data_IF_364827680198
#
_entry.id   IF_364827680198
#
_cell.length_a   1.000
_cell.length_b   1.000
_cell.length_c   1.000
_cell.angle_alpha   90.00
_cell.angle_beta   90.00
_cell.angle_gamma   90.00
#
_symmetry.space_group_name_H-M   'P 1'
#
loop_
_entity.id
_entity.type
_entity.pdbx_description
1 polymer ?
#
# COMPACT_ATOMS: atom_id res chain seq x y z
N UNK A 1 -31.41 55.75 8.78
CA UNK A 1 -30.92 54.38 8.37
C UNK A 1 -29.85 53.96 8.43
N UNK A 2 -29.63 53.64 8.98
CA UNK A 2 -28.06 52.98 9.87
C UNK A 2 -27.82 51.72 8.87
N UNK A 3 -26.40 51.07 8.46
CA UNK A 3 -26.64 50.01 7.81
C UNK A 3 -26.02 48.36 8.93
N UNK A 4 -26.98 47.38 8.67
CA UNK A 4 -26.81 46.43 9.25
C UNK A 4 -25.56 45.78 8.86
N UNK A 5 -23.94 45.54 9.64
CA UNK A 5 -23.24 44.38 9.05
C UNK A 5 -23.86 43.01 9.63
N UNK A 6 -23.60 42.53 7.93
CA UNK A 6 -23.84 40.64 8.50
C UNK A 6 -22.09 40.40 8.66
N UNK A 7 -21.84 39.71 9.49
CA UNK A 7 -21.01 39.63 9.99
C UNK A 7 -21.10 38.06 9.25
N UNK A 8 -20.19 37.00 8.58
CA UNK A 8 -19.84 35.62 8.27
C UNK A 8 -19.30 34.82 9.04
N UNK A 9 -19.82 34.01 9.98
CA UNK A 9 -19.25 33.15 10.38
C UNK A 9 -18.40 32.20 9.66
N UNK A 10 -17.57 32.28 9.08
CA UNK A 10 -16.92 31.39 8.51
C UNK A 10 -16.51 29.97 9.83
N UNK A 11 -17.46 29.21 9.73
CA UNK A 11 -17.10 27.84 10.03
C UNK A 11 -15.84 27.08 9.67
N UNK A 12 -14.66 27.06 10.27
CA UNK A 12 -13.78 26.17 9.52
C UNK A 12 -14.33 25.03 10.16
N UNK A 13 -14.99 23.98 9.21
CA UNK A 13 -15.11 22.64 9.10
C UNK A 13 -13.58 21.37 9.37
N UNK A 14 -13.31 21.43 10.67
CA UNK A 14 -12.33 20.47 10.56
C UNK A 14 -12.89 19.27 10.54
N UNK A 15 -12.49 18.56 9.38
CA UNK A 15 -12.08 17.34 9.04
C UNK A 15 -11.56 16.96 9.93
N UNK A 16 -11.87 16.11 10.62
CA UNK A 16 -11.48 14.76 11.49
C UNK A 16 -10.92 14.20 10.35
N UNK A 17 -9.62 13.76 9.98
CA UNK A 17 -9.43 12.62 9.74
C UNK A 17 -9.36 11.68 10.43
N UNK A 18 -9.56 10.50 10.34
CA UNK A 18 -9.52 9.45 10.64
C UNK A 18 -7.85 8.83 10.83
N UNK A 19 -7.48 8.74 11.81
CA UNK A 19 -5.86 8.83 11.43
C UNK A 19 -5.62 7.27 11.44
N UNK A 20 -5.07 6.93 9.99
CA UNK A 20 -4.74 5.53 9.76
C UNK A 20 -3.55 4.99 10.22
N UNK A 21 -3.69 3.57 10.23
CA UNK A 21 -2.40 3.19 11.14
C UNK A 21 -1.01 2.17 10.39
N UNK A 22 -0.73 2.36 10.72
CA UNK A 22 1.05 1.26 9.88
C UNK A 22 0.90 -0.03 9.59
N UNK A 23 -0.12 -0.61 8.95
CA UNK A 23 -1.17 -1.68 8.36
C UNK A 23 -0.48 -1.43 7.05
N UNK A 24 -0.58 -2.82 6.18
CA UNK A 24 -1.04 -3.28 5.10
C UNK A 24 -2.52 -3.33 4.82
N UNK A 25 -3.18 -3.60 3.88
CA UNK A 25 -3.16 -2.24 3.28
C UNK A 25 -2.68 -0.95 3.61
N UNK A 26 -2.28 -0.14 2.96
CA UNK A 26 -2.00 1.29 3.50
C UNK A 26 -2.97 2.07 3.14
N UNK A 27 -4.29 2.21 1.81
CA UNK A 27 -5.25 2.67 1.90
C UNK A 27 -6.38 1.79 2.05
N UNK A 28 -7.10 2.26 2.53
CA UNK A 28 -8.19 1.04 3.59
C UNK A 28 -9.90 1.89 2.86
N UNK A 29 -10.16 2.86 2.45
CA UNK A 29 -11.54 3.62 2.21
C UNK A 29 -11.66 3.66 0.28
N UNK A 30 -10.66 3.30 -0.03
CA UNK A 30 -10.48 3.08 -1.95
C UNK A 30 -9.68 1.77 -2.17
N UNK A 31 -10.04 1.00 -2.91
CA UNK A 31 -9.29 0.01 -3.79
C UNK A 31 -8.17 0.95 -4.66
N UNK A 32 -7.13 0.21 -4.24
CA UNK A 32 -6.06 1.34 -4.71
C UNK A 32 -4.81 0.09 -5.59
N UNK A 33 -4.36 0.73 -6.39
CA UNK A 33 -3.30 -0.58 -7.52
C UNK A 33 -2.06 0.47 -7.49
N UNK A 34 -1.55 -0.23 -8.53
CA UNK A 34 -0.55 0.18 -9.05
C UNK A 34 0.52 1.06 -8.20
N UNK A 35 0.98 0.67 -7.45
CA UNK A 35 1.69 2.30 -6.79
C UNK A 35 2.92 3.04 -7.30
N UNK A 36 2.70 4.00 -7.74
CA UNK A 36 3.71 4.66 -7.99
C UNK A 36 3.67 6.09 -6.79
N UNK A 37 4.85 5.71 -6.50
CA UNK A 37 5.83 6.43 -5.24
C UNK A 37 6.78 7.52 -5.18
N UNK A 38 6.70 8.52 -5.04
CA UNK A 38 7.98 9.43 -4.84
C UNK A 38 8.33 10.18 -3.78
N UNK A 39 9.59 10.48 -3.50
CA UNK A 39 9.27 11.97 -2.38
C UNK A 39 9.66 13.01 -3.15
N UNK A 40 8.91 13.71 -2.33
CA UNK A 40 8.82 15.64 -2.87
C UNK A 40 9.12 16.40 -2.04
N UNK A 41 10.31 16.77 -1.38
CA UNK A 41 10.08 18.11 -0.65
C UNK A 41 9.97 17.30 0.92
N UNK A 42 10.58 15.96 1.06
CA UNK A 42 10.64 15.15 2.47
C UNK A 42 9.69 14.53 2.55
N UNK A 43 8.34 14.40 1.99
CA UNK A 43 6.89 13.47 2.43
C UNK A 43 6.99 12.81 0.92
N UNK A 44 6.90 11.53 1.22
CA UNK A 44 5.88 10.48 -0.07
C UNK A 44 4.78 11.03 -0.28
N UNK A 45 4.46 11.06 -1.74
CA UNK A 45 3.55 11.33 -2.16
C UNK A 45 3.18 9.81 -3.33
N UNK A 46 2.27 9.16 -3.01
CA UNK A 46 1.33 8.01 -3.38
C UNK A 46 0.52 8.27 -4.67
N UNK A 47 0.66 7.91 -5.70
CA UNK A 47 -0.38 8.17 -7.27
C UNK A 47 -0.78 6.49 -7.64
N UNK A 48 -1.48 6.08 -7.05
CA UNK A 48 -2.41 5.07 -7.53
C UNK A 48 -3.16 4.77 -8.37
N UNK A 49 -3.15 3.61 -9.16
CA UNK A 49 -4.60 3.58 -9.85
C UNK A 49 -5.50 3.34 -9.09
N UNK A 50 -6.78 3.38 -9.58
CA UNK A 50 -8.08 3.70 -8.58
C UNK A 50 -9.14 1.81 -8.98
N UNK A 51 -9.03 1.20 -8.42
CA UNK A 51 -10.20 -0.30 -9.05
C UNK A 51 -11.33 0.26 -8.31
N UNK A 52 -12.62 0.41 -9.59
CA UNK A 52 -13.84 0.78 -8.84
C UNK A 52 -14.49 -0.79 -9.56
N UNK A 53 -15.95 -0.75 -8.91
CA UNK A 53 -16.61 -1.63 -9.29
C UNK A 53 -17.16 -1.30 -11.18
N UNK A 54 -17.21 -2.40 -11.76
CA UNK A 54 -17.39 -1.93 -13.25
C UNK A 54 -19.14 -1.49 -13.05
N UNK A 55 -19.10 -0.33 -13.50
CA UNK A 55 -20.51 0.17 -13.76
C UNK A 55 -21.70 -0.57 -14.62
N UNK A 56 -22.79 -0.63 -14.47
CA UNK A 56 -24.05 -1.28 -15.08
C UNK A 56 -24.04 -1.59 -16.85
N UNK A 57 -23.47 -0.31 -17.48
CA UNK A 57 -22.97 -0.46 -18.94
C UNK A 57 -21.94 -0.88 -19.47
N UNK A 58 -20.98 -1.24 -18.32
CA UNK A 58 -19.80 -1.51 -19.18
C UNK A 58 -19.64 -3.27 -19.13
N UNK A 59 -19.27 -3.63 -20.34
CA UNK A 59 -19.43 -5.19 -20.92
C UNK A 59 -18.62 -6.08 -20.36
N UNK A 60 -17.35 -5.23 -19.47
CA UNK A 60 -16.23 -6.04 -19.06
C UNK A 60 -16.43 -5.99 -17.68
N UNK A 61 -17.30 -6.90 -17.12
CA UNK A 61 -17.90 -6.70 -15.48
C UNK A 61 -16.45 -7.87 -14.69
N UNK A 62 -15.91 -8.57 -15.29
CA UNK A 62 -14.72 -8.89 -14.32
C UNK A 62 -13.46 -8.71 -15.24
N UNK A 63 -12.89 -7.49 -15.37
CA UNK A 63 -11.74 -6.99 -15.70
C UNK A 63 -11.73 -5.79 -14.94
N UNK A 64 -10.53 -5.24 -15.07
CA UNK A 64 -9.89 -3.85 -14.68
C UNK A 64 -10.84 -2.74 -15.07
N UNK A 65 -11.23 -1.68 -14.10
CA UNK A 65 -12.05 -0.57 -13.80
C UNK A 65 -11.70 0.20 -13.17
N UNK A 66 -11.21 0.98 -13.94
CA UNK A 66 -10.55 2.44 -12.79
C UNK A 66 -11.05 3.70 -14.14
N UNK A 67 -11.45 4.52 -13.56
CA UNK A 67 -11.43 6.05 -14.00
C UNK A 67 -10.99 7.13 -13.83
N UNK A 68 -10.52 6.83 -12.50
CA UNK A 68 -9.71 8.38 -12.39
C UNK A 68 -8.17 7.92 -11.24
N UNK A 69 -7.94 8.76 -10.91
CA UNK A 69 -6.43 8.87 -10.18
C UNK A 69 -6.94 9.72 -8.94
N UNK A 70 -6.27 9.31 -7.44
CA UNK A 70 -6.39 9.97 -6.36
C UNK A 70 -4.91 10.12 -6.06
N UNK A 71 -4.65 11.48 -5.53
CA UNK A 71 -3.05 11.25 -4.77
C UNK A 71 -3.30 11.48 -3.32
N UNK A 72 -2.00 10.26 -2.29
CA UNK A 72 -1.96 10.25 -1.28
C UNK A 72 -0.32 10.84 -0.58
N UNK A 73 -0.47 11.28 0.47
CA UNK A 73 0.76 11.43 1.02
C UNK A 73 0.90 11.42 2.28
N UNK A 74 2.63 11.31 2.73
CA UNK A 74 2.98 10.62 4.07
C UNK A 74 3.78 11.36 4.40
N UNK A 75 4.54 11.84 6.01
CA UNK A 75 5.17 12.21 6.50
C UNK A 75 6.02 11.04 7.26
N UNK A 76 6.03 9.56 7.45
CA UNK A 76 5.79 8.71 7.80
C UNK A 76 5.34 7.16 7.75
N UNK A 77 4.71 7.32 6.53
CA UNK A 77 4.60 5.94 5.70
C UNK A 77 3.10 5.50 6.38
N UNK A 78 2.73 5.93 7.18
CA UNK A 78 1.54 5.29 8.70
C UNK A 78 0.31 5.79 8.47
N UNK A 79 0.22 7.47 8.95
CA UNK A 79 -0.82 8.56 8.14
C UNK A 79 -0.65 8.97 6.78
N UNK A 80 -1.54 8.45 6.00
CA UNK A 80 -1.95 8.88 4.67
C UNK A 80 -2.53 10.09 4.78
N UNK A 81 -2.74 11.16 3.95
CA UNK A 81 -3.75 11.99 3.48
C UNK A 81 -4.25 12.07 2.08
N UNK A 82 -5.44 11.51 1.57
CA UNK A 82 -6.05 11.53 0.44
C UNK A 82 -6.27 12.97 0.34
N UNK A 83 -5.56 13.57 -0.94
CA UNK A 83 -6.10 14.21 -1.33
C UNK A 83 -7.08 14.57 -2.46
N UNK A 84 -8.05 13.58 -3.15
CA UNK A 84 -8.65 13.50 -4.00
C UNK A 84 -8.62 13.39 -4.93
N UNK A 85 -9.47 13.06 -6.04
CA UNK A 85 -9.16 13.02 -7.65
C UNK A 85 -7.82 13.90 -8.46
N UNK A 86 -7.31 13.78 -8.95
CA UNK A 86 -6.23 14.90 -9.96
C UNK A 86 -6.74 14.16 -11.18
N UNK A 87 -7.09 13.44 -11.38
CA UNK A 87 -7.23 13.32 -13.32
C UNK A 87 -8.44 12.05 -13.42
N UNK A 88 -9.42 12.54 -13.80
CA UNK A 88 -10.74 11.83 -14.57
C UNK A 88 -11.02 11.52 -15.81
N UNK A 89 -11.21 10.33 -16.37
CA UNK A 89 -11.07 10.44 -17.67
C UNK A 89 -12.21 10.96 -18.68
N UNK A 90 -13.55 11.40 -17.79
CA UNK A 90 -14.15 12.64 -18.49
C UNK A 90 -13.31 13.95 -18.82
N UNK A 91 -11.99 13.75 -18.30
CA UNK A 91 -11.34 15.80 -18.52
C UNK A 91 -10.16 15.56 -19.62
N UNK A 92 -10.12 14.06 -20.26
CA UNK A 92 -9.00 13.43 -20.78
C UNK A 92 -9.67 13.51 -22.58
N UNK A 93 -9.48 14.49 -22.96
CA UNK A 93 -9.69 15.08 -24.23
C UNK A 93 -9.95 14.04 -25.79
N UNK A 94 -8.49 13.42 -25.63
CA UNK A 94 -8.37 12.10 -26.68
C UNK A 94 -9.01 10.00 -25.83
N UNK A 95 -10.06 10.64 -25.15
CA UNK A 95 -10.29 9.12 -24.50
C UNK A 95 -12.05 8.83 -23.97
N UNK A 96 -11.78 7.81 -24.96
CA UNK A 96 -13.44 7.59 -24.51
C UNK A 96 -13.91 7.36 -23.13
N UNK A 97 -14.75 8.57 -22.36
CA UNK A 97 -15.19 8.15 -21.45
C UNK A 97 -15.73 7.06 -20.49
N UNK A 98 -15.85 5.85 -21.75
CA UNK A 98 -16.28 5.19 -21.28
C UNK A 98 -15.11 3.74 -21.29
N UNK A 99 -13.95 4.08 -21.51
CA UNK A 99 -12.88 3.52 -21.60
C UNK A 99 -12.43 2.51 -20.08
N UNK A 100 -12.53 3.09 -18.96
CA UNK A 100 -12.46 2.40 -17.99
C UNK A 100 -11.14 1.94 -17.77
N UNK A 101 -10.06 2.47 -18.23
CA UNK A 101 -8.69 2.06 -18.86
C UNK A 101 -7.50 3.24 -18.33
N UNK A 102 -8.01 3.83 -16.93
CA UNK A 102 -7.33 4.46 -16.62
C UNK A 102 -6.10 3.92 -15.31
N UNK A 103 -4.85 3.02 -16.02
CA UNK A 103 -4.38 2.11 -15.45
C UNK A 103 -3.32 2.57 -14.51
N UNK A 104 -2.00 1.65 -14.42
CA UNK A 104 -0.54 1.78 -13.76
C UNK A 104 -0.45 3.52 -14.36
N UNK A 105 -0.21 4.75 -13.26
CA UNK A 105 0.29 5.70 -13.68
C UNK A 105 2.09 5.87 -12.91
N UNK A 106 2.30 7.18 -13.19
CA UNK A 106 3.97 7.62 -12.30
C UNK A 106 3.61 9.24 -12.76
N UNK A 107 4.55 9.64 -11.31
CA UNK A 107 4.44 11.00 -11.39
C UNK A 107 6.00 11.48 -11.25
N UNK A 108 6.76 12.36 -11.65
CA UNK A 108 7.86 13.16 -11.41
C UNK A 108 7.80 14.79 -11.13
N UNK A 109 8.67 15.06 -10.81
CA UNK A 109 9.23 16.76 -10.76
C UNK A 109 10.25 16.94 -11.69
N UNK A 110 9.90 18.10 -12.18
CA UNK A 110 11.16 18.71 -13.22
C UNK A 110 10.81 20.21 -12.98
N UNK A 111 12.22 20.76 -13.04
CA UNK A 111 12.15 22.45 -12.77
C UNK A 111 10.84 23.12 -12.17
N UNK A 112 10.87 22.41 -10.72
CA UNK A 112 9.22 23.01 -9.81
C UNK A 112 7.97 22.39 -10.61
N UNK A 113 7.81 21.70 -11.88
CA UNK A 113 6.94 21.41 -12.23
C UNK A 113 6.28 19.61 -12.16
N UNK A 114 5.21 19.39 -12.11
CA UNK A 114 4.83 17.58 -11.89
C UNK A 114 4.02 17.85 -12.99
N UNK A 115 4.81 16.53 -13.43
CA UNK A 115 4.30 15.45 -14.48
C UNK A 115 3.98 14.37 -14.44
N UNK A 116 2.37 14.51 -14.36
CA UNK A 116 1.94 12.71 -14.28
C UNK A 116 1.49 12.00 -15.53
N UNK A 117 2.31 11.06 -15.54
CA UNK A 117 2.04 9.94 -16.66
C UNK A 117 0.66 9.33 -16.41
N UNK A 118 -0.16 8.70 -17.59
CA UNK A 118 -1.30 7.88 -17.18
C UNK A 118 -1.47 6.89 -18.74
N UNK A 119 -1.40 5.81 -18.76
CA UNK A 119 -2.19 5.39 -20.04
C UNK A 119 -3.51 5.60 -20.16
N UNK A 120 -4.10 5.82 -21.06
CA UNK A 120 -5.63 5.59 -21.44
C UNK A 120 -5.67 5.04 -23.28
N UNK A 121 -6.19 4.12 -23.33
CA UNK A 121 -6.96 3.68 -24.93
C UNK A 121 -5.58 3.28 -25.45
N UNK A 122 -4.69 2.39 -24.69
CA UNK A 122 -3.11 1.65 -24.89
C UNK A 122 -2.67 3.34 -25.70
N UNK A 123 -2.77 4.53 -24.74
CA UNK A 123 -1.90 5.68 -25.06
C UNK A 123 -0.77 6.09 -23.90
N UNK A 124 -0.21 6.68 -23.88
CA UNK A 124 0.40 7.65 -22.54
C UNK A 124 0.24 9.00 -23.13
N UNK A 125 -0.84 9.59 -21.47
CA UNK A 125 -1.08 10.89 -21.18
C UNK A 125 0.15 11.57 -20.46
N UNK A 126 -0.08 12.88 -20.27
CA UNK A 126 0.75 13.54 -19.74
C UNK A 126 -0.52 14.45 -19.08
N UNK A 127 -0.03 15.54 -17.44
CA UNK A 127 -0.90 16.05 -16.90
C UNK A 127 0.48 16.61 -16.07
N UNK A 128 -0.55 18.02 -15.73
CA UNK A 128 1.08 19.08 -15.38
C UNK A 128 0.24 19.83 -13.82
N UNK A 129 0.78 20.23 -13.05
CA UNK A 129 0.77 20.69 -12.22
C UNK A 129 1.83 21.41 -11.74
N UNK A 130 1.31 22.64 -10.97
CA UNK A 130 2.39 23.43 -9.82
C UNK A 130 2.78 22.80 -8.42
N UNK A 131 1.69 21.94 -7.86
CA UNK A 131 1.83 21.14 -6.82
C UNK A 131 2.01 19.43 -6.84
N UNK A 132 2.49 18.62 -6.23
CA UNK A 132 2.32 17.58 -6.33
C UNK A 132 1.17 16.71 -6.25
N UNK A 133 0.01 17.44 -5.65
CA UNK A 133 -1.10 16.89 -5.44
C UNK A 133 -2.30 17.95 -6.10
N UNK A 134 -2.02 18.34 -7.34
CA UNK A 134 -2.79 19.31 -8.45
C UNK A 134 -2.76 20.74 -7.95
N UNK A 135 -3.78 21.50 -8.84
CA UNK A 135 -4.90 21.02 -9.71
C UNK A 135 -4.05 20.40 -11.12
N UNK A 136 -4.18 19.20 -11.56
CA UNK A 136 -3.68 18.63 -13.05
C UNK A 136 -4.33 19.15 -13.54
N UNK A 137 -3.25 19.93 -15.23
CA UNK A 137 -4.31 20.14 -16.14
C UNK A 137 -3.54 19.00 -17.35
N UNK A 138 -4.35 18.29 -17.83
CA UNK A 138 -4.56 17.22 -18.84
C UNK A 138 -4.07 17.73 -20.38
N UNK A 139 -3.08 17.22 -21.07
CA UNK A 139 -2.56 17.69 -22.09
C UNK A 139 -3.52 17.51 -23.02
N UNK A 140 -3.80 18.11 -24.32
CA UNK A 140 -4.55 17.89 -25.51
C UNK A 140 -4.39 16.57 -26.63
N UNK A 141 -3.58 15.89 -26.51
CA UNK A 141 -3.15 14.90 -26.72
C UNK A 141 -2.14 14.26 -26.30
N UNK A 142 -2.14 12.60 -26.27
CA UNK A 142 -1.01 11.80 -26.00
C UNK A 142 0.43 12.03 -26.44
N UNK A 143 1.20 11.58 -25.55
CA UNK A 143 2.60 11.44 -26.03
C UNK A 143 2.98 10.53 -27.53
N UNK A 144 2.86 10.97 -28.44
CA UNK A 144 3.05 10.84 -29.54
C UNK A 144 4.45 9.89 -29.41
N UNK A 145 4.07 8.72 -30.41
CA UNK A 145 5.12 7.85 -29.98
C UNK A 145 5.07 6.53 -29.02
N UNK A 146 4.36 7.33 -27.61
CA UNK A 146 4.33 5.96 -26.42
C UNK A 146 2.83 5.50 -26.57
N UNK A 147 3.14 4.49 -27.74
CA UNK A 147 2.21 3.55 -27.48
C UNK A 147 1.97 2.04 -26.31
N UNK A 148 1.04 2.08 -25.76
CA UNK A 148 1.16 0.78 -24.67
C UNK A 148 0.28 1.63 -23.37
N UNK A 149 0.79 0.84 -22.19
CA UNK A 149 0.81 1.31 -20.70
C UNK A 149 1.35 1.08 -20.17
N UNK A 150 1.34 1.56 -18.64
CA UNK A 150 2.31 1.56 -16.96
C UNK A 150 3.69 2.65 -17.81
N UNK A 151 3.12 3.69 -17.89
CA UNK A 151 4.66 4.56 -17.49
C UNK A 151 4.97 4.61 -16.79
N UNK A 152 7.01 4.37 -16.39
CA UNK A 152 7.29 4.85 -15.89
C UNK A 152 8.39 6.45 -15.87
N UNK A 153 8.48 7.17 -15.26
CA UNK A 153 9.35 8.19 -15.28
C UNK A 153 10.28 8.51 -15.23
N UNK A 154 11.67 8.19 -15.01
CA UNK A 154 13.03 8.26 -14.62
C UNK A 154 13.86 9.46 -14.90
N UNK A 155 13.95 10.27 -14.16
CA UNK A 155 15.03 11.17 -13.94
C UNK A 155 16.38 10.90 -13.62
N UNK A 156 17.40 11.04 -14.48
CA UNK A 156 18.85 10.51 -14.17
C UNK A 156 19.69 11.71 -13.16
N UNK A 157 20.94 11.21 -12.79
CA UNK A 157 21.61 12.29 -11.86
C UNK A 157 22.12 13.73 -12.60
N UNK A 158 22.05 13.79 -13.83
CA UNK A 158 22.49 14.63 -14.58
C UNK A 158 21.23 15.66 -15.15
N UNK A 159 20.07 15.22 -14.72
CA UNK A 159 19.23 15.40 -14.99
C UNK A 159 17.99 15.21 -16.17
N UNK A 160 18.79 13.84 -17.15
CA UNK A 160 18.21 13.97 -18.49
C UNK A 160 16.77 12.30 -17.90
N UNK A 161 15.75 13.34 -18.28
CA UNK A 161 14.59 12.56 -18.09
C UNK A 161 14.09 11.50 -19.42
N UNK A 162 13.48 10.63 -18.75
CA UNK A 162 13.61 9.12 -19.42
C UNK A 162 12.08 8.73 -19.30
N UNK A 163 11.21 8.63 -20.50
CA UNK A 163 10.23 7.46 -19.95
C UNK A 163 10.26 5.91 -20.36
N UNK A 164 9.70 5.36 -19.71
CA UNK A 164 9.94 3.94 -19.95
C UNK A 164 8.02 3.33 -19.84
N UNK A 165 7.73 2.17 -20.51
CA UNK A 165 6.75 1.78 -20.81
C UNK A 165 6.67 0.76 -21.59
N UNK A 166 5.35 0.00 -21.17
CA UNK A 166 5.20 -1.62 -21.52
C UNK A 166 4.45 -1.18 -22.94
N UNK A 167 4.99 -0.98 -23.99
CA UNK A 167 4.48 -1.58 -24.84
C UNK A 167 5.11 -2.60 -26.35
N UNK A 168 5.40 -2.73 -27.01
CA UNK A 168 5.92 -3.84 -27.82
C UNK A 168 7.36 -4.24 -27.58
N UNK A 169 7.07 -4.94 -26.17
CA UNK A 169 8.30 -5.28 -24.82
C UNK A 169 8.20 -3.73 -24.33
N UNK A 170 9.50 -4.09 -23.70
CA UNK A 170 10.10 -2.88 -22.62
C UNK A 170 10.54 -1.50 -23.37
N UNK A 171 9.75 -0.36 -23.87
CA UNK A 171 9.94 0.73 -23.99
C UNK A 171 10.66 1.59 -23.78
N UNK A 172 11.75 1.95 -23.96
CA UNK A 172 12.42 3.75 -23.27
C UNK A 172 12.83 4.53 -24.45
N UNK A 173 12.44 5.74 -24.22
CA UNK A 173 12.90 7.23 -24.51
C UNK A 173 13.73 8.25 -23.74
N UNK A 174 14.29 8.88 -24.19
CA UNK A 174 14.80 10.22 -23.74
C UNK A 174 14.12 11.74 -24.19
N UNK A 175 13.40 12.17 -22.80
CA UNK A 175 12.30 13.23 -23.57
C UNK A 175 13.63 14.60 -23.48
N UNK A 176 12.46 15.43 -23.79
CA UNK A 176 12.64 17.12 -24.25
C UNK A 176 12.79 17.74 -22.78
N UNK A 177 13.28 18.68 -22.53
CA UNK A 177 12.66 19.20 -21.34
C UNK A 177 11.09 19.65 -21.15
N UNK A 178 11.00 19.66 -21.78
CA UNK A 178 9.27 19.74 -21.88
C UNK A 178 8.83 18.70 -21.33
N UNK A 179 9.54 17.72 -20.76
CA UNK A 179 8.64 16.15 -20.26
C UNK A 179 7.74 15.92 -21.35
N UNK A 180 7.21 15.98 -22.43
CA UNK A 180 6.25 16.20 -23.17
C UNK A 180 6.57 15.02 -24.21
N UNK A 181 7.45 15.29 -24.91
CA UNK A 181 7.87 14.52 -26.40
C UNK A 181 9.20 14.19 -26.37
N UNK A 182 9.66 13.09 -27.36
CA UNK A 182 10.74 12.20 -27.37
C UNK A 182 12.05 13.14 -27.83
N UNK A 183 13.32 12.90 -27.36
CA UNK A 183 14.16 13.80 -27.89
C UNK A 183 15.21 12.36 -28.29
N UNK A 184 14.23 12.34 -29.97
CA UNK A 184 15.25 11.08 -30.81
C UNK A 184 14.04 10.09 -30.55
N UNK A 185 14.45 9.03 -31.28
CA UNK A 185 13.78 7.68 -30.89
C UNK A 185 13.38 6.81 -29.89
N UNK A 186 12.76 6.47 -29.44
CA UNK A 186 12.22 5.23 -28.66
C UNK A 186 12.67 3.66 -29.21
N UNK A 187 13.46 3.18 -28.12
CA UNK A 187 14.18 1.76 -28.18
C UNK A 187 13.92 0.47 -27.38
N UNK A 188 13.85 -0.27 -27.37
CA UNK A 188 13.89 -1.50 -26.66
C UNK A 188 14.95 -1.45 -25.47
N UNK A 189 14.12 -1.50 -24.21
CA UNK A 189 15.34 -1.64 -23.11
C UNK A 189 16.29 -3.17 -23.28
N UNK A 190 17.10 -3.04 -23.68
CA UNK A 190 17.91 -4.16 -23.38
C UNK A 190 18.51 -5.29 -22.38
N UNK A 191 18.02 -6.23 -21.83
CA UNK A 191 18.19 -7.46 -21.05
C UNK A 191 18.51 -8.44 -21.45
N UNK A 192 19.02 -9.55 -20.34
CA UNK A 192 19.40 -11.10 -20.61
C UNK A 192 18.33 -11.93 -19.95
N UNK A 193 16.65 -11.03 -19.48
CA UNK A 193 16.01 -11.61 -18.40
C UNK A 193 15.61 -13.18 -19.31
N UNK A 194 15.45 -14.47 -18.80
CA UNK A 194 14.36 -15.36 -19.51
C UNK A 194 13.52 -14.67 -19.90
N UNK A 195 12.49 -15.28 -21.48
CA UNK A 195 11.94 -15.13 -22.20
C UNK A 195 10.68 -15.43 -21.65
N UNK A 196 10.64 -15.77 -20.45
CA UNK A 196 9.02 -15.99 -20.14
C UNK A 196 8.98 -15.09 -18.59
N UNK A 197 8.33 -14.51 -18.26
CA UNK A 197 7.56 -13.57 -17.35
C UNK A 197 7.38 -12.30 -16.98
N UNK A 198 8.26 -11.48 -17.52
CA UNK A 198 8.29 -10.16 -18.07
C UNK A 198 7.14 -9.81 -19.03
N UNK A 199 6.22 -9.21 -18.14
CA UNK A 199 5.17 -8.80 -19.57
C UNK A 199 4.90 -7.20 -19.31
N UNK A 200 4.68 -6.51 -18.09
CA UNK A 200 4.61 -5.15 -18.08
C UNK A 200 4.73 -4.61 -17.17
N UNK A 201 4.51 -3.45 -16.33
CA UNK A 201 4.86 -2.67 -15.05
C UNK A 201 6.58 -2.15 -15.44
N UNK A 202 7.27 -1.84 -16.31
CA UNK A 202 8.56 -1.05 -16.29
C UNK A 202 8.71 -0.27 -14.82
N UNK A 203 9.35 -0.26 -14.02
CA UNK A 203 9.99 0.61 -12.92
C UNK A 203 11.56 0.45 -12.77
N UNK A 204 12.24 1.93 -12.92
CA UNK A 204 13.69 2.26 -12.74
C UNK A 204 13.99 3.43 -11.66
N UNK A 205 14.93 2.89 -10.75
CA UNK A 205 15.75 3.64 -9.96
C UNK A 205 16.97 3.43 -10.14
N UNK A 206 17.97 4.05 -9.84
CA UNK A 206 19.51 4.52 -9.33
C UNK A 206 19.82 4.74 -8.06
N UNK A 207 20.76 3.63 -7.43
CA UNK A 207 21.35 3.57 -6.40
C UNK A 207 23.04 3.15 -6.37
N UNK A 208 23.70 4.24 -5.88
CA UNK A 208 25.49 3.84 -6.09
C UNK A 208 25.91 3.66 -6.97
N UNK A 209 25.16 4.56 -8.12
CA UNK A 209 25.42 4.44 -9.75
C UNK A 209 25.04 3.17 -10.48
N UNK A 210 24.42 2.60 -9.99
CA UNK A 210 23.88 1.36 -10.49
C UNK A 210 22.49 1.54 -10.47
N UNK A 211 21.87 1.18 -11.99
CA UNK A 211 20.74 1.17 -12.88
C UNK A 211 19.95 -0.09 -12.14
N UNK A 212 18.76 0.15 -11.84
CA UNK A 212 17.90 -0.69 -10.95
C UNK A 212 16.46 -0.95 -12.25
N UNK A 213 16.15 -1.90 -13.15
CA UNK A 213 15.28 -1.79 -13.72
C UNK A 213 14.41 -3.23 -13.22
N UNK A 214 13.51 -3.53 -12.59
CA UNK A 214 12.06 -3.56 -12.14
C UNK A 214 11.36 -4.21 -12.66
N UNK A 215 10.28 -5.40 -12.37
CA UNK A 215 9.21 -5.26 -13.39
C UNK A 215 8.22 -6.38 -12.81
N UNK A 216 7.12 -6.21 -13.01
CA UNK A 216 5.95 -7.83 -12.51
C UNK A 216 6.98 -8.80 -13.53
N UNK A 217 6.82 -10.19 -12.68
CA UNK A 217 7.31 -11.67 -12.92
C UNK A 217 6.69 -12.55 -13.32
N UNK A 218 6.00 -12.67 -13.99
CA UNK A 218 4.67 -13.96 -14.21
C UNK A 218 5.78 -15.53 -14.12
N UNK A 219 4.63 -15.83 -13.16
CA UNK A 219 5.11 -17.57 -12.45
C UNK A 219 3.90 -18.05 -12.42
N UNK A 220 3.45 -19.37 -13.71
CA UNK A 220 2.26 -19.75 -13.76
C UNK A 220 1.13 -18.87 -14.17
N UNK A 221 0.17 -18.72 -12.91
CA UNK A 221 -0.87 -17.87 -12.88
C UNK A 221 -0.59 -16.38 -12.37
N UNK A 222 0.44 -16.40 -11.61
CA UNK A 222 0.53 -15.59 -10.97
C UNK A 222 1.93 -14.22 -11.55
N UNK A 223 1.48 -13.21 -10.38
CA UNK A 223 2.37 -12.12 -10.53
C UNK A 223 3.61 -11.82 -9.39
N UNK A 224 4.94 -11.92 -9.86
CA UNK A 224 5.62 -11.31 -8.26
C UNK A 224 6.67 -10.25 -8.85
N UNK A 225 7.53 -10.16 -8.04
CA UNK A 225 7.96 -8.79 -8.91
C UNK A 225 9.81 -9.18 -9.08
N UNK A 226 10.12 -8.88 -9.91
CA UNK A 226 11.57 -9.27 -10.42
C UNK A 226 12.20 -7.96 -11.06
N UNK A 227 13.98 -8.29 -10.96
CA UNK A 227 14.91 -7.00 -11.40
C UNK A 227 16.14 -7.63 -12.02
N UNK A 228 16.31 -6.60 -13.20
CA UNK A 228 17.50 -6.36 -13.50
C UNK A 228 18.72 -5.24 -12.75
N UNK A 229 19.80 -5.22 -12.95
CA UNK A 229 21.09 -4.56 -12.56
C UNK A 229 21.90 -4.04 -14.07
N UNK A 230 22.06 -2.72 -14.00
CA UNK A 230 23.06 -2.48 -15.19
C UNK A 230 23.50 -1.09 -14.37
N UNK A 231 24.43 -0.24 -15.54
CA UNK A 231 25.38 0.47 -15.61
C UNK A 231 24.78 1.56 -16.64
N UNK A 232 23.63 1.98 -17.41
CA UNK A 232 22.78 2.69 -17.98
C UNK A 232 21.19 2.73 -18.08
N UNK A 233 20.79 3.55 -18.52
CA UNK A 233 19.53 3.34 -18.17
C UNK A 233 18.37 3.05 -19.30
N UNK A 234 19.45 2.63 -20.43
CA UNK A 234 19.11 1.78 -21.46
C UNK A 234 19.74 -0.05 -21.67
N UNK A 235 20.25 -0.34 -20.56
CA UNK A 235 20.99 -1.38 -20.58
C UNK A 235 22.38 -1.00 -20.46
N UNK A 236 23.16 -2.52 -21.18
CA UNK A 236 22.44 -3.80 -20.82
C UNK A 236 22.28 -4.05 -19.45
N UNK A 237 20.82 -4.74 -19.14
CA UNK A 237 20.56 -5.03 -18.24
C UNK A 237 21.18 -6.44 -17.44
N UNK A 238 21.16 -6.88 -16.43
CA UNK A 238 21.99 -8.23 -16.26
C UNK A 238 20.81 -9.00 -15.14
N UNK A 239 19.68 -9.55 -15.40
CA UNK A 239 18.96 -10.45 -14.24
C UNK A 239 19.18 -10.81 -13.32
N UNK A 240 18.86 -10.53 -12.17
CA UNK A 240 19.37 -10.66 -10.70
C UNK A 240 18.40 -11.74 -9.68
N UNK A 241 17.32 -11.80 -9.95
CA UNK A 241 16.45 -12.52 -9.82
C UNK A 241 14.89 -12.20 -9.02
N UNK A 242 14.55 -12.46 -8.16
CA UNK A 242 12.93 -11.90 -7.69
C UNK A 242 13.63 -10.73 -6.44
N UNK A 243 12.70 -9.65 -6.48
CA UNK A 243 12.43 -8.63 -5.38
C UNK A 243 11.31 -8.94 -4.34
N UNK A 244 10.50 -9.92 -4.06
CA UNK A 244 9.51 -10.37 -3.67
C UNK A 244 9.36 -11.46 -3.54
N UNK A 245 8.68 -12.19 -2.90
CA UNK A 245 8.22 -13.69 -2.56
C UNK A 245 6.76 -13.38 -3.47
N UNK A 246 5.73 -14.26 -4.20
CA UNK A 246 4.32 -14.69 -4.63
C UNK A 246 3.73 -14.77 -2.93
N UNK A 247 2.69 -13.27 -3.40
CA UNK A 247 1.86 -13.89 -2.31
C UNK A 247 1.44 -14.91 -2.01
N UNK A 248 0.55 -15.11 -0.93
CA UNK A 248 -0.61 -15.87 -0.66
C UNK A 248 -1.97 -15.98 -1.66
N UNK A 249 -2.37 -14.39 -1.60
CA UNK A 249 -3.77 -13.96 -2.25
C UNK A 249 -3.92 -14.66 -3.31
N UNK A 250 -4.88 -14.29 -4.28
CA UNK A 250 -5.81 -15.00 -5.63
C UNK A 250 -5.12 -14.06 -6.41
N UNK A 251 -4.41 -12.70 -6.21
CA UNK A 251 -3.96 -11.68 -7.10
C UNK A 251 -3.57 -11.97 -8.07
N UNK A 252 -3.54 -12.39 -9.33
CA UNK A 252 -2.62 -12.93 -10.16
C UNK A 252 -1.54 -11.80 -10.91
N UNK A 253 -1.87 -10.24 -10.91
CA UNK A 253 -1.07 -8.65 -11.57
C UNK A 253 -0.55 -8.20 -9.94
N UNK A 254 0.97 -8.09 -10.33
CA UNK A 254 1.45 -7.26 -9.52
C UNK A 254 2.04 -5.92 -10.33
N UNK A 255 2.40 -4.61 -9.57
CA UNK A 255 2.98 -3.74 -9.93
C UNK A 255 3.32 -2.87 -8.80
N UNK A 256 4.42 -2.53 -8.68
CA UNK A 256 5.52 -1.53 -8.08
C UNK A 256 5.68 -0.73 -7.99
N UNK A 257 6.40 0.13 -6.78
CA UNK A 257 7.76 1.21 -7.01
C UNK A 257 8.65 1.06 -6.11
N UNK A 258 9.84 1.55 -6.03
CA UNK A 258 10.65 1.64 -4.91
C UNK A 258 11.19 3.47 -4.67
N UNK A 259 11.34 3.24 -3.21
CA UNK A 259 11.95 4.46 -2.55
C UNK A 259 12.50 4.66 -1.63
N UNK A 260 13.36 5.63 -1.51
CA UNK A 260 14.36 6.22 -0.62
C UNK A 260 13.61 7.29 0.10
N UNK A 261 13.24 6.68 1.69
CA UNK A 261 12.46 8.27 2.37
C UNK A 261 13.62 7.67 3.70
N UNK A 262 13.97 8.57 4.05
CA UNK A 262 14.22 8.75 5.39
C UNK A 262 15.56 7.90 5.91
N UNK A 263 16.36 7.66 4.76
CA UNK A 263 17.84 6.90 4.82
C UNK A 263 17.33 5.44 4.92
N UNK A 264 15.86 4.82 4.46
CA UNK A 264 15.32 4.07 4.01
C UNK A 264 14.97 3.12 3.10
N UNK A 265 14.99 2.55 1.91
CA UNK A 265 14.29 1.91 1.18
C UNK A 265 13.38 1.29 1.22
N UNK A 266 12.03 1.33 0.30
CA UNK A 266 10.63 0.89 0.74
C UNK A 266 10.16 0.44 -0.89
N UNK A 267 9.81 -1.05 -0.56
CA UNK A 267 8.72 -1.31 -1.74
C UNK A 267 7.46 -1.01 -1.91
N UNK A 268 6.58 -0.41 -2.54
CA UNK A 268 5.16 -0.25 -2.60
C UNK A 268 4.85 -1.25 -3.78
N UNK A 269 4.03 -2.31 -3.59
CA UNK A 269 3.25 -3.26 -4.43
C UNK A 269 1.76 -3.46 -4.00
N UNK A 270 0.89 -3.94 -4.80
CA UNK A 270 -0.60 -4.15 -4.05
C UNK A 270 -0.87 -5.82 -4.43
N UNK A 271 -1.78 -5.82 -3.12
CA UNK A 271 -2.35 -7.22 -2.98
C UNK A 271 -4.22 -7.29 -2.99
N UNK A 272 -4.79 -7.58 -2.62
CA UNK A 272 -6.27 -8.41 -2.85
C UNK A 272 -6.85 -8.96 -1.71
N UNK A 273 -6.10 -8.87 -0.61
CA UNK A 273 -6.86 -9.60 0.58
C UNK A 273 -7.95 -9.04 1.14
N UNK A 274 -8.43 -7.53 0.87
CA UNK A 274 -9.65 -7.29 0.79
C UNK A 274 -10.96 -7.55 0.20
N UNK A 275 -10.37 -8.06 -0.55
CA UNK A 275 -11.36 -8.64 -2.10
C UNK A 275 -11.09 -10.28 -2.24
N UNK A 276 -10.97 -10.87 -2.09
CA UNK A 276 -10.49 -12.34 -2.09
C UNK A 276 -11.49 -12.94 -3.29
N UNK A 277 -12.34 -12.54 -2.99
CA UNK A 277 -12.85 -13.25 -4.48
C UNK A 277 -13.69 -12.53 -5.68
N UNK A 278 -12.64 -11.31 -5.89
CA UNK A 278 -12.45 -10.23 -6.86
C UNK A 278 -11.72 -9.70 -7.14
N UNK A 279 -10.30 -10.63 -7.55
CA UNK A 279 -8.89 -9.98 -7.78
C UNK A 279 -8.39 -8.73 -8.73
N UNK A 280 -9.65 -7.95 -8.52
CA UNK A 280 -9.80 -6.39 -9.64
C UNK A 280 -9.71 -5.46 -8.69
N UNK A 281 -10.11 -5.82 -7.45
CA UNK A 281 -10.39 -5.30 -6.17
C UNK A 281 -8.77 -5.02 -5.25
N UNK A 282 -7.72 -4.29 -5.63
CA UNK A 282 -6.78 -4.62 -5.00
C UNK A 282 -6.35 -3.15 -4.24
N UNK A 283 -5.41 -3.78 -3.26
CA UNK A 283 -5.00 -2.73 -2.55
C UNK A 283 -3.40 -2.47 -2.16
N UNK A 284 -2.95 -1.16 -1.98
CA UNK A 284 -1.51 -0.77 -2.15
C UNK A 284 -1.07 -1.34 -0.59
N UNK A 285 0.11 -1.83 -0.97
CA UNK A 285 0.95 -2.52 0.31
C UNK A 285 2.19 -1.83 0.46
N UNK A 286 3.27 -1.70 1.53
CA UNK A 286 4.24 -1.20 1.81
C UNK A 286 4.97 -2.21 2.87
N UNK A 287 6.29 -2.87 2.17
CA UNK A 287 7.47 -3.07 3.13
C UNK A 287 8.71 -2.89 3.08
N UNK A 288 9.70 -3.05 4.00
CA UNK A 288 11.26 -2.21 3.88
C UNK A 288 12.03 -3.17 2.68
N UNK A 289 12.74 -3.12 1.72
CA UNK A 289 13.72 -3.01 1.32
C UNK A 289 15.43 -2.99 1.43
N UNK A 290 15.75 -3.95 1.55
CA UNK A 290 17.43 -4.11 1.76
C UNK A 290 18.10 -4.18 0.42
N UNK A 291 19.23 -4.11 0.77
CA UNK A 291 20.07 -4.17 -0.26
C UNK A 291 21.67 -5.37 0.42
N UNK A 292 22.19 -5.93 -0.11
CA UNK A 292 23.32 -6.65 -0.11
C UNK A 292 24.42 -6.14 -0.10
N UNK A 293 25.75 -6.08 -0.01
CA UNK A 293 27.28 -5.43 0.12
C UNK A 293 27.55 -5.58 -1.57
N UNK A 294 27.08 -6.28 -2.44
CA UNK A 294 27.40 -6.00 -3.88
C UNK A 294 26.03 -5.53 -4.63
N UNK A 295 25.17 -4.78 -3.64
CA UNK A 295 24.19 -4.42 -4.26
C UNK A 295 22.38 -5.07 -4.70
N UNK A 296 23.18 -5.75 -4.17
CA UNK A 296 21.80 -7.40 -5.05
C UNK A 296 20.62 -6.75 -4.06
N UNK A 297 19.25 -6.93 -4.24
CA UNK A 297 17.55 -6.75 -3.31
C UNK A 297 17.56 -8.01 -2.37
N UNK A 298 18.10 -7.76 -1.32
CA UNK A 298 17.42 -8.71 -0.40
C UNK A 298 15.41 -9.60 -0.80
N UNK A 299 15.73 -10.49 -1.21
CA UNK A 299 14.47 -11.25 -1.32
C UNK A 299 13.01 -10.17 -0.21
N UNK A 300 12.45 -9.89 -0.55
CA UNK A 300 11.08 -9.07 0.37
C UNK A 300 9.93 -10.24 0.63
N UNK A 301 9.52 -10.30 1.99
CA UNK A 301 8.27 -11.24 2.06
C UNK A 301 7.26 -10.12 2.22
N UNK A 302 6.31 -10.44 1.83
CA UNK A 302 5.10 -9.42 1.75
C UNK A 302 4.39 -9.47 3.40
N UNK A 303 4.72 -8.51 4.06
CA UNK A 303 3.37 -8.54 5.44
C UNK A 303 2.22 -8.14 5.13
N UNK A 304 1.46 -8.46 6.11
CA UNK A 304 -0.15 -7.41 6.43
C UNK A 304 0.09 -6.34 7.58
N UNK A 305 1.78 -6.48 8.56
CA UNK A 305 2.17 -5.59 9.50
C UNK A 305 2.17 -4.27 8.73
N UNK A 306 3.39 -4.67 7.13
CA UNK A 306 3.44 -3.57 6.64
C UNK A 306 5.00 -2.27 7.34
N UNK A 307 5.13 -1.45 7.30
CA UNK A 307 6.25 -0.40 7.53
C UNK A 307 5.49 0.73 8.30
N UNK A 308 6.34 1.31 9.56
CA UNK A 308 6.38 2.21 10.52
C UNK A 308 5.85 2.23 11.94
N UNK A 309 5.30 2.96 12.79
CA UNK A 309 5.32 2.56 14.27
C UNK A 309 3.88 3.35 14.31
N UNK A 310 3.08 1.54 14.68
CA UNK A 310 1.62 1.76 15.08
C UNK A 310 1.54 2.65 17.01
N UNK A 311 0.74 3.73 16.72
CA UNK A 311 0.01 4.21 18.02
C UNK A 311 -0.79 3.13 19.21
N UNK A 312 0.08 2.84 20.39
CA UNK A 312 -1.04 1.60 21.25
C UNK A 312 -2.46 2.37 21.47
N UNK A 313 -2.35 3.40 21.45
CA UNK A 313 -3.77 4.39 21.63
C UNK A 313 -4.73 4.42 20.46
N UNK A 314 -4.22 3.50 19.03
CA UNK A 314 -5.36 3.50 17.89
C UNK A 314 -5.94 1.81 17.83
N UNK A 315 -6.69 1.70 17.78
CA UNK A 315 -7.35 0.40 16.97
C UNK A 315 -6.14 -0.22 16.43
N UNK A 316 -5.39 -1.75 16.99
CA UNK A 316 -5.07 -2.19 16.40
C UNK A 316 -5.71 -3.19 16.01
N UNK A 317 -6.15 -3.71 14.38
CA UNK A 317 -6.41 -4.22 13.78
C UNK A 317 -5.96 -5.58 14.24
N UNK A 318 -6.68 -6.72 14.19
CA UNK A 318 -5.79 -7.97 15.02
C UNK A 318 -5.55 -9.19 13.66
N UNK A 319 -5.91 -8.79 12.40
CA UNK A 319 -5.32 -9.45 11.21
C UNK A 319 -4.09 -9.01 10.84
N UNK A 320 -3.72 -7.56 11.02
CA UNK A 320 -2.46 -6.85 10.95
C UNK A 320 -1.23 -7.32 11.81
N UNK A 321 -0.93 -8.64 12.10
CA UNK A 321 0.10 -9.25 12.89
C UNK A 321 1.63 -9.04 12.29
N UNK A 322 2.51 -8.87 13.04
CA UNK A 322 3.69 -9.36 12.77
C UNK A 322 4.15 -11.20 12.58
N UNK A 323 3.53 -12.02 13.51
CA UNK A 323 3.73 -13.09 13.42
C UNK A 323 2.30 -14.20 14.29
N UNK A 324 2.41 -14.99 13.50
CA UNK A 324 0.85 -15.87 14.16
C UNK A 324 1.50 -17.15 14.91
N UNK A 325 0.79 -17.76 15.91
CA UNK A 325 0.90 -18.69 16.33
C UNK A 325 0.89 -19.82 15.24
N UNK A 326 1.76 -21.18 15.32
CA UNK A 326 1.76 -22.05 14.40
C UNK A 326 -0.03 -23.06 14.44
N UNK A 327 -0.65 -22.68 15.17
CA UNK A 327 -1.80 -23.62 15.29
C UNK A 327 -2.71 -23.28 16.12
N UNK A 328 -3.91 -23.05 16.51
CA UNK A 328 -5.26 -22.83 17.02
C UNK A 328 -5.35 -21.33 17.36
N UNK A 329 -4.88 -20.11 16.14
CA UNK A 329 -5.35 -18.78 15.67
C UNK A 329 -5.46 -18.81 14.31
N UNK A 330 -6.60 -18.50 13.66
CA UNK A 330 -6.52 -18.12 12.18
C UNK A 330 -7.54 -16.58 12.01
N UNK A 331 -6.98 -16.17 10.88
CA UNK A 331 -7.76 -15.06 10.77
C UNK A 331 -9.11 -15.44 9.12
N UNK A 332 -10.24 -14.50 9.76
CA UNK A 332 -11.55 -14.78 9.08
C UNK A 332 -11.94 -13.56 8.89
N UNK A 333 -13.26 -13.09 7.97
CA UNK A 333 -14.02 -12.79 7.58
C UNK A 333 -14.60 -12.15 9.01
N UNK A 334 -14.66 -11.08 9.97
CA UNK A 334 -15.90 -10.41 10.89
C UNK A 334 -17.15 -10.81 10.37
N UNK A 335 -17.86 -10.80 9.11
CA UNK A 335 -18.92 -11.48 9.23
C UNK A 335 -19.13 -12.97 8.25
N UNK A 336 -19.63 -13.47 8.84
CA UNK A 336 -20.48 -14.93 8.10
C UNK A 336 -20.87 -14.86 6.68
N UNK A 337 -20.98 -14.06 6.02
CA UNK A 337 -21.93 -13.49 4.98
C UNK A 337 -20.51 -13.37 3.41
N UNK A 338 -19.25 -12.89 4.62
CA UNK A 338 -18.06 -12.69 3.73
C UNK A 338 -17.98 -11.47 3.06
N UNK A 339 -19.32 -10.08 3.73
CA UNK A 339 -18.83 -8.76 3.24
C UNK A 339 -17.72 -8.59 3.92
N UNK A 340 -17.31 -7.04 2.77
CA UNK A 340 -15.88 -6.93 3.23
C UNK A 340 -16.22 -5.78 4.67
N UNK A 341 -16.72 -6.53 6.18
CA UNK A 341 -16.34 -5.23 7.17
C UNK A 341 -15.24 -5.02 7.90
N UNK A 342 -14.48 -5.89 7.57
CA UNK A 342 -13.22 -6.25 8.33
C UNK A 342 -12.63 -7.97 8.40
N UNK A 343 -11.94 -8.01 9.67
CA UNK A 343 -11.56 -9.53 9.99
C UNK A 343 -11.82 -9.61 11.52
N UNK A 344 -11.39 -10.82 11.83
CA UNK A 344 -11.25 -11.60 12.89
C UNK A 344 -9.85 -12.49 13.42
N UNK A 345 -9.38 -12.08 14.32
CA UNK A 345 -8.90 -13.22 14.64
C UNK A 345 -9.66 -14.20 15.66
N UNK A 346 -9.69 -15.60 15.28
CA UNK A 346 -10.44 -16.84 15.93
C UNK A 346 -8.98 -17.60 16.45
N UNK A 347 -9.12 -17.45 18.02
CA UNK A 347 -8.42 -18.43 18.62
C UNK A 347 -9.47 -19.30 19.61
N UNK A 348 -8.76 -20.49 19.28
CA UNK A 348 -9.01 -22.03 19.47
C UNK A 348 -8.33 -22.68 20.55
N UNK A 349 -9.07 -23.74 21.63
CA UNK A 349 -7.73 -24.42 22.35
C UNK A 349 -8.39 -25.80 21.95
N UNK A 350 -7.74 -26.55 21.64
CA UNK A 350 -8.24 -28.21 21.62
C UNK A 350 -7.23 -28.87 22.39
N UNK A 351 -7.59 -29.97 23.42
CA UNK A 351 -7.24 -30.83 24.19
C UNK A 351 -5.63 -31.34 23.73
N UNK A 352 -5.76 -31.28 23.00
CA UNK A 352 -4.34 -32.18 22.03
C UNK A 352 -2.64 -31.53 21.63
N UNK A 353 -3.16 -29.98 21.56
CA UNK A 353 -2.00 -29.10 21.22
C UNK A 353 -2.02 -28.19 22.14
N UNK A 354 -0.31 -28.25 22.57
CA UNK A 354 0.66 -27.52 23.98
C UNK A 354 1.42 -26.28 23.66
N UNK A 355 0.92 -25.85 22.30
CA UNK A 355 1.79 -24.88 21.52
C UNK A 355 0.87 -23.64 22.48
N UNK A 356 1.82 -22.65 22.20
CA UNK A 356 1.29 -21.34 22.34
C UNK A 356 0.40 -20.84 21.60
N UNK A 357 -0.49 -19.91 21.54
CA UNK A 357 -1.40 -19.77 21.17
C UNK A 357 -1.79 -17.73 20.89
N UNK A 358 -1.04 -17.71 20.16
CA UNK A 358 -0.63 -15.90 20.24
C UNK A 358 -1.02 -15.44 18.82
N UNK A 359 -0.87 -13.99 18.80
CA UNK A 359 -0.43 -12.76 17.71
C UNK A 359 0.49 -12.33 18.55
N UNK A 360 1.34 -11.76 17.25
CA UNK A 360 2.49 -10.54 17.86
C UNK A 360 2.14 -9.36 17.01
N UNK A 361 2.29 -8.33 17.48
CA UNK A 361 2.79 -7.04 16.43
C UNK A 361 3.77 -5.87 16.78
N UNK A 362 4.91 -6.14 16.36
CA UNK A 362 5.62 -5.12 16.13
C UNK A 362 5.53 -3.84 16.30
N UNK A 363 6.72 -2.66 16.82
CA UNK A 363 6.45 -1.24 16.55
C UNK A 363 5.13 -0.85 17.32
N UNK A 364 4.83 -1.41 18.10
CA UNK A 364 3.66 -0.51 18.95
C UNK A 364 4.26 0.55 19.55
N UNK A 365 3.57 1.52 19.50
CA UNK A 365 4.21 3.29 20.52
C UNK A 365 3.14 3.29 21.21
N UNK A 366 3.75 2.92 22.63
CA UNK A 366 2.53 2.83 23.98
C UNK A 366 2.94 4.33 24.43
N UNK A 367 3.70 5.41 23.98
CA UNK A 367 3.86 6.68 24.11
C UNK A 367 4.85 7.01 25.37
N UNK A 368 4.46 8.27 26.12
CA UNK A 368 5.68 8.53 27.31
C UNK A 368 4.34 8.55 28.25
N UNK A 369 3.44 9.09 28.15
CA UNK A 369 2.36 9.56 29.05
C UNK A 369 1.57 7.71 29.34
N UNK A 370 1.16 7.84 30.88
CA UNK A 370 0.94 6.42 31.87
C UNK A 370 -0.88 6.09 30.46
N UNK A 371 -0.56 4.73 30.30
CA UNK A 371 -2.48 4.34 29.65
C UNK A 371 -2.47 3.70 30.97
N UNK A 372 -3.66 3.41 31.06
CA UNK A 372 -4.79 3.03 32.26
C UNK A 372 -5.38 1.57 31.71
N UNK A 373 -5.90 1.70 30.66
CA UNK A 373 -6.83 0.41 30.91
C UNK A 373 -6.16 0.26 28.99
N UNK A 374 -6.87 -1.45 28.71
CA UNK A 374 -6.82 -1.78 27.41
C UNK A 374 -8.68 -2.05 26.66
N UNK A 375 -8.81 -2.22 25.42
CA UNK A 375 -10.08 -2.20 25.03
C UNK A 375 -10.08 -3.52 24.30
N UNK A 376 -10.61 -4.59 24.06
CA UNK A 376 -10.70 -5.49 23.21
C UNK A 376 -12.62 -5.37 22.93
N UNK A 377 -12.36 -5.17 21.61
CA UNK A 377 -13.77 -5.45 20.14
C UNK A 377 -13.18 -7.14 20.14
N UNK A 378 -14.47 -7.70 20.86
CA UNK A 378 -13.91 -9.45 21.32
C UNK A 378 -15.75 -9.83 21.09
N UNK A 379 -15.62 -11.27 20.92
CA UNK A 379 -16.57 -12.18 20.92
C UNK A 379 -16.52 -13.69 21.06
N UNK A 380 -17.47 -14.08 22.35
CA UNK A 380 -17.39 -15.61 22.44
C UNK A 380 -18.36 -15.94 23.31
N UNK A 381 -18.31 -17.18 22.73
CA UNK A 381 -20.22 -18.11 23.48
C UNK A 381 -20.00 -18.71 25.07
N UNK A 382 -18.62 -18.77 25.05
CA UNK A 382 -18.15 -19.42 25.89
C UNK A 382 -17.11 -18.38 27.51
N UNK A 383 -17.19 -17.96 26.76
CA UNK A 383 -15.90 -16.61 27.39
C UNK A 383 -14.50 -17.47 27.45
N UNK A 384 -13.66 -16.32 28.04
CA UNK A 384 -12.00 -17.07 28.64
C UNK A 384 -11.48 -15.46 28.53
N UNK A 385 -9.74 -15.92 28.58
CA UNK A 385 -8.95 -14.98 29.13
C UNK A 385 -8.41 -14.48 27.71
N UNK A 386 -7.58 -13.35 27.82
CA UNK A 386 -6.66 -12.94 26.71
C UNK A 386 -5.41 -12.16 27.46
N UNK A 387 -4.53 -12.62 27.32
CA UNK A 387 -3.43 -12.04 27.84
C UNK A 387 -2.46 -10.68 26.79
N UNK A 388 -2.48 -10.13 27.11
CA UNK A 388 -1.55 -8.93 26.88
C UNK A 388 0.12 -8.88 27.34
N UNK A 389 0.84 -8.48 26.63
CA UNK A 389 2.32 -8.75 27.10
C UNK A 389 2.74 -7.84 26.37
N UNK A 390 3.81 -7.22 26.83
CA UNK A 390 4.79 -6.13 25.80
C UNK A 390 6.40 -7.30 25.53
N UNK A 391 7.21 -7.31 24.25
CA UNK A 391 8.19 -8.03 24.63
C UNK A 391 8.16 -9.35 24.36
N UNK A 392 7.12 -9.89 24.15
CA UNK A 392 7.16 -11.21 23.94
C UNK A 392 6.20 -12.32 25.26
N UNK A 393 6.44 -14.15 25.04
CA UNK A 393 5.14 -14.58 25.98
C UNK A 393 5.76 -14.24 27.40
N UNK A 394 7.35 -14.17 27.50
CA UNK A 394 7.33 -13.77 28.89
C UNK A 394 8.13 -12.66 29.46
N UNK A 395 7.61 -11.63 28.44
CA UNK A 395 7.47 -9.89 28.73
C UNK A 395 6.62 -9.85 29.68
N UNK A 396 6.50 -7.99 30.16
CA UNK A 396 5.20 -7.53 31.26
C UNK A 396 4.29 -8.19 30.66
N UNK A 397 3.65 -8.77 31.67
CA UNK A 397 1.84 -8.68 31.59
C UNK A 397 1.05 -7.16 31.56
N UNK A 398 0.74 -6.78 30.55
CA UNK A 398 -0.17 -5.70 30.34
C UNK A 398 -1.94 -5.90 31.41
N UNK A 399 -1.98 -6.55 30.65
CA UNK A 399 -3.45 -6.86 30.95
C UNK A 399 -4.11 -8.53 30.94
N UNK A 400 -5.38 -8.94 32.00
CA UNK A 400 -5.48 -10.34 31.69
C UNK A 400 -6.79 -9.86 31.20
N UNK A 401 -7.74 -9.68 30.06
CA UNK A 401 -8.73 -9.66 29.76
C UNK A 401 -9.62 -10.50 30.16
N UNK A 402 -10.73 -10.51 30.43
CA UNK A 402 -11.82 -11.33 30.56
C UNK A 402 -12.70 -11.12 29.37
N UNK A 403 -13.13 -11.82 28.98
CA UNK A 403 -14.24 -12.15 27.74
C UNK A 403 -15.43 -12.90 28.62
N UNK A 404 -15.86 -11.96 28.06
CA UNK A 404 -17.98 -12.75 29.02
C UNK A 404 -18.34 -13.77 27.66
N UNK A 405 -18.94 -14.62 27.66
CA UNK A 405 -19.52 -15.70 26.89
C UNK A 405 -21.04 -14.69 27.02
N UNK A 406 -21.39 -14.56 25.32
CA UNK A 406 -22.10 -13.63 24.89
C UNK A 406 -22.33 -14.30 23.46
N UNK A 407 -23.71 -13.92 23.14
CA UNK A 407 -23.77 -13.95 21.61
C UNK A 407 -23.92 -12.94 20.84
N UNK A 408 -23.26 -11.67 21.07
CA UNK A 408 -23.13 -10.34 20.44
C UNK A 408 -21.72 -9.96 20.68
N UNK A 409 -20.81 -9.35 19.60
CA UNK A 409 -19.81 -9.03 19.43
C UNK A 409 -19.54 -7.35 21.26
N UNK A 410 -18.78 -7.27 22.16
CA UNK A 410 -18.83 -6.43 23.01
C UNK A 410 -17.27 -5.53 22.98
N UNK A 411 -17.25 -4.89 23.49
CA UNK A 411 -16.14 -3.95 23.74
C UNK A 411 -15.60 -4.72 25.45
N UNK A 412 -14.86 -4.64 25.87
CA UNK A 412 -14.06 -5.87 27.17
C UNK A 412 -13.11 -4.88 27.84
N UNK A 413 -13.72 -4.16 28.60
CA UNK A 413 -12.24 -2.94 29.20
C UNK A 413 -11.57 -3.71 30.36
N UNK A 414 -10.12 -3.45 30.10
CA UNK A 414 -9.14 -3.86 31.46
C UNK A 414 -8.69 -2.94 31.97
N UNK A 415 -8.33 -2.95 33.56
CA UNK A 415 -7.55 -1.77 33.74
C UNK A 415 -5.68 -2.53 33.35
N UNK A 416 -5.07 -1.58 32.74
CA UNK A 416 -3.37 -2.23 32.99
C UNK A 416 -2.56 -2.46 34.42
N UNK A 417 -2.28 -3.81 34.37
CA UNK A 417 -1.39 -4.38 35.49
C UNK A 417 0.12 -3.62 35.54
N UNK A 418 0.11 -3.07 35.00
CA UNK A 418 1.99 -2.29 34.81
C UNK A 418 1.62 -0.94 33.74
N UNK A 419 2.02 0.45 34.29
CA UNK A 419 2.14 1.02 33.34
C UNK A 419 3.46 2.13 32.98
N UNK A 420 4.65 0.81 33.47
CA UNK A 420 5.76 0.88 32.69
C UNK A 420 6.48 1.24 31.65
N UNK A 421 5.33 0.62 31.13
CA UNK A 421 6.20 -0.01 29.55
C UNK A 421 5.42 1.32 28.47
N UNK A 422 7.30 1.89 27.79
CA UNK A 422 6.77 3.44 27.21
C UNK A 422 7.41 3.40 25.84
N UNK A 423 7.18 3.76 25.17
CA UNK A 423 8.01 3.82 23.61
C UNK A 423 7.68 2.95 23.54
N UNK A 424 8.21 2.53 22.05
CA UNK A 424 8.05 1.07 21.27
C UNK A 424 8.68 -0.07 21.51
N UNK A 425 7.27 -1.51 21.84
CA UNK A 425 7.51 -2.86 21.98
C UNK A 425 6.89 -3.07 21.09
N UNK A 426 6.89 -4.35 21.12
CA UNK A 426 5.98 -5.56 20.73
C UNK A 426 5.05 -5.94 21.33
N UNK A 427 3.57 -6.18 21.00
CA UNK A 427 2.64 -6.33 21.90
C UNK A 427 2.16 -7.69 21.23
N UNK A 428 2.05 -8.81 22.21
CA UNK A 428 2.04 -9.70 22.27
C UNK A 428 0.44 -9.84 23.04
N UNK A 429 -0.10 -10.94 22.19
CA UNK A 429 -1.90 -11.19 21.70
C UNK A 429 -2.14 -12.71 22.37
N UNK A 430 -2.16 -13.10 23.27
CA UNK A 430 -2.11 -14.64 23.85
C UNK A 430 -3.61 -15.03 24.37
N UNK A 431 -4.15 -15.65 23.86
CA UNK A 431 -5.39 -17.00 24.53
C UNK A 431 -5.03 -17.67 25.73
N UNK A 432 -5.25 -17.10 27.51
CA UNK A 432 -4.77 -18.10 28.30
C UNK A 432 -5.65 -19.16 28.62
N UNK A 433 -6.81 -19.15 28.50
CA UNK A 433 -8.26 -20.24 28.71
C UNK A 433 -9.15 -19.44 27.95
N UNK A 434 -10.26 -20.67 28.14
CA UNK A 434 -11.59 -20.60 27.09
C UNK A 434 -10.97 -21.45 25.89
N UNK A 435 -12.22 -21.77 25.48
CA UNK A 435 -12.44 -22.83 24.30
C UNK A 435 -11.89 -21.87 22.40
N UNK A 436 -13.17 -20.59 22.52
CA UNK A 436 -13.06 -20.05 21.41
C UNK A 436 -13.28 -18.78 21.92
N UNK A 437 -12.60 -17.99 21.23
CA UNK A 437 -12.47 -16.66 21.28
C UNK A 437 -12.52 -15.93 20.01
N UNK A 438 -13.06 -14.77 19.49
CA UNK A 438 -12.82 -14.08 18.61
C UNK A 438 -12.56 -12.45 18.71
N UNK A 439 -11.46 -11.90 18.22
CA UNK A 439 -11.10 -10.57 18.25
C UNK A 439 -10.92 -10.09 17.12
N UNK A 440 -11.52 -9.03 17.35
CA UNK A 440 -12.04 -7.71 15.78
C UNK A 440 -9.96 -6.70 15.78
N UNK A 441 -10.39 -6.27 17.38
CA UNK A 441 -8.95 -5.29 17.20
C UNK A 441 -8.90 -5.00 18.86
N UNK A 442 -7.80 -4.33 18.87
CA UNK A 442 -7.31 -4.29 20.62
C UNK A 442 -7.15 -2.36 20.72
N UNK A 443 -7.25 -1.48 21.51
CA UNK A 443 -6.94 -0.65 21.79
C UNK A 443 -6.58 0.16 23.25
N UNK A 444 -5.03 0.82 23.31
CA UNK A 444 -4.87 1.16 24.57
C UNK A 444 -5.40 2.13 25.16
N UNK A 445 -6.10 2.67 26.54
CA UNK A 445 -6.52 3.99 26.58
C UNK A 445 -5.72 5.02 27.69
N UNK A 446 -5.72 6.13 27.83
CA UNK A 446 -4.66 6.76 28.13
C UNK A 446 -5.78 7.09 29.94
#
# INVERSE_FOLDING_TARGET
MKPQNYGFLAGALMLLSAPLLAQNPIIRDNFSADPSAHVFNGRVYLYPSHDIPAPYDYNRKDWFCMADYHVYSSDNLVDWVDHGVIVDQTYVPWVNTRSYSMWAPDCNVKDGKYYFYFPANNRIGVATADQPYGPFRVDQQPIQGANGIDPCIFIDDDGTPYLIWSGMGMQIAKLKDNMKEFDGASRSIQHNTPQSGMKEGPFMFKRNGIYYFTFPWAEKERETLAYCMGSSPYGPFEYKGKIMEQSETVCWTNHHSVVEFQGKWYLFYHHNDYSPYFDKNRSVCIDELTFNEDGTINLVKPTLRGVGVSKATREIQIDRYSSIGPENVKIDFLNSDRTFDGWKAIFWNTTEYRQPIYLTYDRVDFGEAPLKSVTLRCHSTAGGVIDLRADGANGPLLASVTVQGRPDWTEAVCPLQTTDVKGVHTLYVSMRSGNHIEIDWVRFNP
#
